data_IF_131531749916
#
_entry.id   IF_131531749916
#
_cell.length_a   1.000
_cell.length_b   1.000
_cell.length_c   1.000
_cell.angle_alpha   90.00
_cell.angle_beta   90.00
_cell.angle_gamma   90.00
#
_symmetry.space_group_name_H-M   'P 1'
#
loop_
_entity.id
_entity.type
_entity.pdbx_description
1 polymer ?
#
# COMPACT_ATOMS: atom_id res chain seq x y z
N UNK A 1 7.67 6.76 -8.91
CA UNK A 1 7.83 6.73 -7.48
C UNK A 1 6.02 6.83 -7.74
N UNK A 2 5.64 6.39 -6.26
CA UNK A 2 3.96 5.75 -6.62
C UNK A 2 3.52 7.06 -6.91
N UNK A 3 3.85 7.86 -6.12
CA UNK A 3 3.07 9.61 -6.16
C UNK A 3 3.68 10.57 -7.05
N UNK A 4 4.42 10.49 -7.98
CA UNK A 4 5.53 11.61 -8.73
C UNK A 4 5.32 11.14 -10.25
N UNK A 5 5.20 11.50 -11.43
CA UNK A 5 5.38 11.54 -12.07
C UNK A 5 6.83 12.74 -13.04
N UNK A 6 7.71 12.14 -13.19
CA UNK A 6 9.40 12.81 -13.48
C UNK A 6 9.18 14.08 -12.13
N UNK A 7 9.58 14.80 -12.00
CA UNK A 7 9.65 15.73 -11.00
C UNK A 7 8.25 16.51 -10.24
N UNK A 8 7.39 16.09 -10.84
CA UNK A 8 5.64 16.56 -10.69
C UNK A 8 5.09 15.45 -9.76
N UNK A 9 4.61 16.03 -9.15
CA UNK A 9 4.14 15.07 -7.84
C UNK A 9 2.14 15.15 -8.46
N UNK A 10 1.88 13.85 -8.34
CA UNK A 10 0.47 13.42 -9.19
C UNK A 10 -0.57 13.82 -7.99
N UNK A 11 -2.00 14.53 -8.43
CA UNK A 11 -2.93 14.56 -7.58
C UNK A 11 -3.37 13.31 -7.96
N UNK A 12 -4.11 12.50 -6.65
CA UNK A 12 -4.59 11.25 -6.81
C UNK A 12 -6.26 11.06 -6.21
N UNK A 13 -6.99 10.40 -6.54
CA UNK A 13 -8.57 10.29 -5.96
C UNK A 13 -8.27 9.51 -4.74
N UNK A 14 -7.58 8.66 -4.76
CA UNK A 14 -7.26 7.54 -4.16
C UNK A 14 -5.87 7.09 -3.42
N UNK A 15 -5.46 7.16 -2.50
CA UNK A 15 -3.96 5.82 -2.09
C UNK A 15 -4.80 5.08 -1.30
N UNK A 16 -4.66 3.73 -1.65
CA UNK A 16 -4.54 2.55 -0.44
C UNK A 16 -3.30 2.43 -0.42
N UNK A 17 -2.88 2.05 1.12
CA UNK A 17 -2.26 1.49 1.98
C UNK A 17 -2.71 0.48 2.63
N UNK A 18 -1.90 -1.09 2.12
CA UNK A 18 -2.43 -2.30 2.72
C UNK A 18 -1.45 -2.67 3.45
N UNK A 19 -1.58 -3.14 4.71
CA UNK A 19 -0.73 -3.75 5.81
C UNK A 19 -0.44 -4.69 5.66
N UNK A 20 0.60 -5.49 5.18
CA UNK A 20 1.13 -6.45 4.96
C UNK A 20 2.39 -7.51 5.71
N UNK A 21 2.49 -8.73 5.75
CA UNK A 21 3.74 -9.08 7.02
C UNK A 21 4.37 -9.86 5.91
N UNK A 22 5.70 -9.13 6.83
CA UNK A 22 7.00 -9.89 5.50
C UNK A 22 6.50 -11.76 4.90
N UNK A 23 5.94 -12.26 5.29
CA UNK A 23 5.89 -13.81 4.45
C UNK A 23 4.57 -13.69 3.95
N UNK A 24 4.42 -12.45 3.59
CA UNK A 24 2.28 -12.39 2.72
C UNK A 24 2.70 -12.16 1.57
N UNK A 25 3.23 -12.57 0.40
CA UNK A 25 3.71 -12.44 -0.48
C UNK A 25 2.57 -12.91 -1.51
N UNK A 26 1.99 -14.09 -1.65
CA UNK A 26 1.03 -14.92 -2.20
C UNK A 26 -0.35 -14.05 -1.83
N UNK A 27 -0.48 -13.83 -0.39
CA UNK A 27 -1.72 -11.96 -0.54
C UNK A 27 -1.62 -10.94 -1.15
N UNK A 28 -0.23 -10.48 -0.79
CA UNK A 28 0.22 -9.32 -1.89
C UNK A 28 -0.15 -9.43 -3.47
N UNK A 29 0.42 -10.94 -4.27
CA UNK A 29 -0.01 -11.22 -5.53
C UNK A 29 -1.71 -11.25 -5.29
N UNK A 30 -2.08 -12.11 -4.76
CA UNK A 30 -3.46 -11.76 -4.97
C UNK A 30 -4.26 -10.87 -4.94
N UNK A 31 -3.79 -9.68 -4.00
CA UNK A 31 -4.36 -8.12 -4.26
C UNK A 31 -4.39 -7.67 -5.20
N UNK A 32 -3.09 -7.39 -6.06
CA UNK A 32 -2.42 -6.99 -6.90
C UNK A 32 -3.29 -7.53 -8.59
N UNK A 33 -3.49 -8.66 -8.16
CA UNK A 33 -4.18 -9.65 -9.47
C UNK A 33 -5.60 -9.49 -9.36
N UNK A 34 -5.88 -9.12 -8.62
CA UNK A 34 -7.38 -8.77 -8.20
C UNK A 34 -7.97 -7.58 -7.96
N UNK A 35 -8.62 -6.84 -7.07
CA UNK A 35 -9.34 -6.18 -6.85
C UNK A 35 -8.58 -4.22 -6.95
N UNK A 36 -7.41 -4.20 -5.88
CA UNK A 36 -6.21 -3.83 -6.49
C UNK A 36 -6.58 -2.97 -8.08
N UNK A 37 -5.78 -4.03 -8.93
CA UNK A 37 -5.67 -3.67 -10.46
C UNK A 37 -7.14 -3.15 -10.96
N UNK A 38 -8.32 -3.75 -10.72
CA UNK A 38 -9.63 -3.29 -10.87
C UNK A 38 -9.68 -1.60 -10.38
N UNK A 39 -9.12 -1.55 -9.29
CA UNK A 39 -9.73 -0.10 -8.90
C UNK A 39 -8.58 0.71 -9.44
N UNK A 40 -7.35 0.36 -10.41
CA UNK A 40 -6.45 1.10 -10.45
C UNK A 40 -7.23 1.88 -11.92
N UNK A 41 -7.94 0.44 -12.90
CA UNK A 41 -8.63 0.59 -13.97
C UNK A 41 -9.48 1.82 -14.04
N UNK A 42 -9.99 1.77 -12.75
CA UNK A 42 -11.67 2.51 -12.77
C UNK A 42 -11.27 3.41 -12.17
N UNK A 43 -10.00 3.82 -11.30
CA UNK A 43 -9.93 5.46 -10.78
C UNK A 43 -8.80 5.87 -10.66
N UNK A 44 -8.12 6.92 -10.53
CA UNK A 44 -6.79 7.69 -10.67
C UNK A 44 -6.14 7.27 -9.17
N UNK A 45 -6.15 5.89 -9.07
CA UNK A 45 -5.86 5.90 -7.93
C UNK A 45 -4.38 5.28 -7.95
N UNK A 46 -3.83 4.73 -6.44
CA UNK A 46 -2.30 4.08 -6.02
C UNK A 46 -2.37 3.57 -5.28
N UNK A 47 -1.98 2.17 -5.23
CA UNK A 47 -1.94 0.73 -3.78
C UNK A 47 -0.73 0.55 -4.23
N UNK A 48 -0.37 0.56 -2.24
CA UNK A 48 1.32 0.21 -2.42
C UNK A 48 1.00 -0.93 -1.03
N UNK A 49 2.11 -1.75 -0.51
CA UNK A 49 1.92 -2.40 0.53
C UNK A 49 2.95 -1.61 1.65
N UNK A 50 2.26 -1.73 2.51
CA UNK A 50 3.52 -1.64 4.25
C UNK A 50 3.53 -2.15 4.83
N UNK A 51 5.07 -2.84 4.92
CA UNK A 51 5.88 -3.72 5.71
C UNK A 51 6.71 -3.11 6.37
N UNK A 52 6.90 -3.54 7.57
CA UNK A 52 7.49 -3.54 8.62
C UNK A 52 8.76 -4.87 8.60
N UNK A 53 10.27 -4.88 9.15
CA UNK A 53 11.36 -5.48 8.69
C UNK A 53 11.01 -6.74 9.53
N UNK A 54 11.42 -7.87 9.36
CA UNK A 54 11.92 -9.29 9.55
C UNK A 54 13.15 -9.27 10.14
N UNK A 55 13.16 -10.25 11.47
CA UNK A 55 14.58 -10.53 11.76
C UNK A 55 15.10 -11.71 11.07
N UNK A 56 14.68 -12.52 9.75
CA UNK A 56 14.57 -13.39 8.70
C UNK A 56 15.32 -13.00 7.92
N UNK A 57 16.74 -12.92 7.89
CA UNK A 57 17.54 -12.36 6.43
C UNK A 57 17.42 -12.76 5.14
N UNK A 58 16.92 -14.18 5.19
CA UNK A 58 16.39 -14.64 3.92
C UNK A 58 14.56 -13.71 3.17
N UNK A 59 13.94 -13.85 4.13
CA UNK A 59 12.36 -13.06 3.92
C UNK A 59 12.86 -11.44 3.78
N UNK A 60 13.98 -10.94 3.89
CA UNK A 60 14.12 -9.64 3.59
C UNK A 60 14.80 -9.48 2.43
N UNK A 61 15.70 -10.10 2.30
CA UNK A 61 16.06 -10.73 0.94
C UNK A 61 15.07 -10.81 -0.18
N UNK A 62 14.15 -11.64 -0.22
CA UNK A 62 13.23 -11.79 -0.49
C UNK A 62 12.28 -10.27 -0.64
N UNK A 63 11.89 -9.64 0.09
CA UNK A 63 11.08 -8.17 0.35
C UNK A 63 12.24 -7.52 -0.86
N UNK A 64 13.14 -7.38 -0.13
CA UNK A 64 13.92 -6.39 -1.40
C UNK A 64 13.67 -7.15 -2.90
N UNK A 65 14.07 -7.55 -3.09
CA UNK A 65 13.74 -8.55 -4.79
C UNK A 65 12.33 -8.10 -5.38
N UNK A 66 11.62 -8.48 -4.45
CA UNK A 66 9.80 -8.21 -4.85
C UNK A 66 9.66 -6.60 -4.77
N UNK A 67 10.29 -5.75 -3.62
CA UNK A 67 10.09 -4.44 -3.91
C UNK A 67 10.81 -3.52 -5.16
N UNK A 68 12.02 -4.77 -5.66
CA UNK A 68 12.80 -4.09 -6.83
C UNK A 68 11.47 -4.49 -8.15
N UNK A 69 11.01 -5.67 -8.11
CA UNK A 69 10.18 -5.90 -9.23
C UNK A 69 8.71 -5.27 -9.33
N UNK A 70 7.77 -5.00 -8.18
CA UNK A 70 7.22 -4.53 -8.18
C UNK A 70 6.58 -3.19 -7.87
N UNK A 71 7.91 -2.28 -7.10
CA UNK A 71 7.58 -1.02 -6.45
C UNK A 71 6.70 -0.36 -6.28
N UNK A 72 5.91 -1.24 -5.61
CA UNK A 72 4.66 -0.64 -4.73
C UNK A 72 4.85 -0.96 -3.09
N UNK A 73 6.13 -1.28 -2.57
CA UNK A 73 6.35 -1.49 -1.38
C UNK A 73 6.71 -0.24 -0.56
N UNK A 74 6.64 -0.08 1.11
CA UNK A 74 6.99 1.15 1.63
C UNK A 74 7.49 0.06 2.96
N UNK A 75 8.14 0.11 3.16
CA UNK A 75 9.08 -0.99 4.31
C UNK A 75 9.52 0.10 5.11
N UNK A 76 8.99 -0.27 7.01
CA UNK A 76 9.58 0.47 7.87
C UNK A 76 10.53 -0.10 8.81
N UNK A 77 11.47 0.55 9.15
CA UNK A 77 12.34 0.25 9.96
C UNK A 77 12.65 -0.05 11.33
N UNK A 78 11.07 -0.65 11.95
CA UNK A 78 10.64 -1.36 12.97
C UNK A 78 10.23 -2.53 12.59
N UNK A 79 10.80 -3.50 13.50
CA UNK A 79 10.39 -5.45 13.72
C UNK A 79 9.06 -5.67 13.33
N UNK A 80 8.63 -6.20 12.74
CA UNK A 80 7.07 -6.76 12.34
C UNK A 80 6.54 -7.67 13.35
N UNK A 81 5.59 -7.40 14.31
CA UNK A 81 5.02 -7.67 15.07
C UNK A 81 3.69 -7.40 15.77
N UNK A 82 2.44 -8.09 15.48
CA UNK A 82 1.47 -7.31 16.11
C UNK A 82 1.46 -6.19 17.09
N UNK A 83 1.83 -6.47 18.14
CA UNK A 83 2.05 -5.19 19.18
C UNK A 83 2.69 -3.91 18.50
N UNK A 84 3.26 -3.89 16.76
CA UNK A 84 3.90 -2.73 16.52
C UNK A 84 2.77 -2.16 15.29
N UNK A 85 1.35 -2.86 15.20
CA UNK A 85 0.66 -2.01 14.16
C UNK A 85 0.31 -1.01 14.11
N UNK A 86 0.28 -0.39 15.25
CA UNK A 86 0.37 0.99 15.60
C UNK A 86 1.49 1.72 15.18
N UNK A 87 2.45 1.24 15.54
CA UNK A 87 3.94 2.18 14.53
C UNK A 87 3.62 2.19 13.09
N UNK A 88 3.23 1.15 12.49
CA UNK A 88 2.76 0.61 10.97
C UNK A 88 1.78 1.51 10.47
N UNK A 89 1.13 1.91 11.18
CA UNK A 89 -0.26 3.29 11.03
C UNK A 89 0.67 4.62 11.53
N UNK A 90 1.47 4.83 12.40
CA UNK A 90 2.01 6.30 12.45
C UNK A 90 3.13 6.18 11.15
N UNK A 91 3.90 5.19 10.94
CA UNK A 91 4.55 5.22 9.30
C UNK A 91 3.25 5.77 8.21
N UNK A 92 2.88 4.74 8.25
CA UNK A 92 1.63 5.22 7.08
C UNK A 92 1.18 6.74 6.37
N UNK A 93 0.82 7.19 7.88
CA UNK A 93 0.02 8.64 8.02
C UNK A 93 1.54 9.23 7.35
N UNK A 94 2.71 9.40 8.26
CA UNK A 94 3.89 9.93 7.45
C UNK A 94 4.16 9.94 6.56
N UNK A 95 4.55 8.77 5.43
CA UNK A 95 4.79 8.07 4.34
C UNK A 95 4.07 8.96 3.47
N UNK A 96 2.58 9.08 3.90
CA UNK A 96 1.86 9.88 2.80
C UNK A 96 2.10 11.24 2.76
N UNK A 97 1.58 12.27 3.93
CA UNK A 97 1.88 13.01 3.86
C UNK A 97 3.22 13.79 3.10
N UNK A 98 3.96 12.91 3.47
CA UNK A 98 5.99 12.82 2.98
C UNK A 98 6.00 12.57 1.38
N UNK A 99 5.29 11.87 0.82
CA UNK A 99 5.24 12.20 -0.44
C UNK A 99 4.41 12.01 -1.15
N UNK A 100 3.11 11.42 -0.91
CA UNK A 100 2.00 11.57 -1.53
C UNK A 100 0.88 12.48 -1.37
N UNK A 101 0.92 13.84 -0.44
CA UNK A 101 -0.14 14.90 0.41
C UNK A 101 -1.40 14.99 -0.61
N UNK A 102 -0.90 15.06 -1.96
CA UNK A 102 -1.73 15.40 -2.79
C UNK A 102 -2.73 14.58 -3.42
N UNK A 103 -3.15 14.36 -2.69
CA UNK A 103 -4.38 13.05 -2.15
C UNK A 103 -6.19 13.51 -1.81
N UNK A 104 -6.72 13.01 -2.48
CA UNK A 104 -8.07 13.36 -1.64
C UNK A 104 -8.77 12.44 -0.70
N UNK A 105 -8.32 10.96 -0.83
CA UNK A 105 -8.64 9.73 -0.07
C UNK A 105 -7.72 9.10 0.47
N UNK A 106 -7.15 9.04 1.96
CA UNK A 106 -6.09 7.77 2.50
C UNK A 106 -7.17 6.66 2.90
N UNK A 107 -6.61 5.10 2.20
CA UNK A 107 -7.24 4.19 2.45
C UNK A 107 -6.36 3.10 3.60
N UNK A 108 -6.75 2.67 4.71
CA UNK A 108 -6.51 1.31 4.83
C UNK A 108 -6.93 0.31 4.54
N UNK A 109 -6.10 -0.81 4.58
CA UNK A 109 -6.59 -2.21 4.31
C UNK A 109 -5.76 -3.18 4.97
N UNK A 110 -6.01 -3.68 5.07
CA UNK A 110 -5.35 -5.16 5.51
C UNK A 110 -4.83 -6.19 4.15
N UNK A 111 -4.41 -7.27 4.54
CA UNK A 111 -3.77 -8.45 3.07
C UNK A 111 -4.64 -9.38 3.36
N UNK A 112 -5.64 -9.49 4.47
CA UNK A 112 -6.36 -10.23 4.48
C UNK A 112 -7.77 -9.82 4.22
N UNK A 113 -8.39 -8.12 3.49
CA UNK A 113 -9.27 -8.17 3.16
C UNK A 113 -9.47 -8.21 1.65
N UNK A 114 -11.30 -8.60 1.07
CA UNK A 114 -11.47 -7.76 -0.23
C UNK A 114 -11.76 -6.56 -0.33
N UNK A 115 -12.09 -5.84 -1.22
CA UNK A 115 -12.63 -4.53 -1.80
C UNK A 115 -13.03 -4.78 -2.84
N UNK A 116 -14.91 -4.71 -2.66
CA UNK A 116 -15.27 -4.43 -4.09
C UNK A 116 -15.64 -3.19 -4.07
N UNK A 117 -14.47 -3.03 -5.55
CA UNK A 117 -14.36 -1.67 -6.15
C UNK A 117 -15.65 -0.88 -6.74
N UNK A 118 -16.79 -1.40 -7.01
CA UNK A 118 -17.76 -1.11 -7.85
C UNK A 118 -18.36 -0.50 -6.39
N UNK A 119 -18.46 -0.76 -5.67
CA UNK A 119 -19.32 -0.11 -3.83
C UNK A 119 -18.63 0.21 -3.40
N UNK A 120 -17.12 0.70 -3.45
CA UNK A 120 -16.13 1.27 -2.81
C UNK A 120 -16.47 2.79 -3.70
N UNK A 121 -16.41 3.14 -5.24
CA UNK A 121 -16.50 3.78 -6.02
C UNK A 121 -17.62 4.23 -6.09
N UNK A 122 -19.05 3.95 -5.79
CA UNK A 122 -20.08 4.14 -5.41
C UNK A 122 -20.53 5.24 -4.21
N UNK A 123 -19.86 4.72 -3.23
CA UNK A 123 -20.30 4.84 -1.91
C UNK A 123 -18.74 6.84 -1.73
N UNK A 124 -17.88 6.74 -3.19
CA UNK A 124 -16.90 7.74 -2.65
C UNK A 124 -17.65 8.95 -3.72
N UNK A 125 -18.75 8.52 -4.66
CA UNK A 125 -18.95 10.11 -5.63
C UNK A 125 -19.62 11.13 -4.28
N UNK A 126 -20.58 10.36 -3.13
CA UNK A 126 -21.00 12.12 -2.77
C UNK A 126 -19.99 12.53 -1.56
N UNK A 127 -18.84 12.28 -1.52
CA UNK A 127 -18.39 13.05 -0.39
C UNK A 127 -16.80 13.73 -0.75
#
# INVERSE_FOLDING_TARGET
NLCLRGNSRLQLDYLVLIFSAPNNFDQRNAIRETWASELKERSNSRVAFLLARTKNDMVQRAIESESYLQADIVQGTHIDHYKNQTLKMKMMIKWALRYCYNISFLFKCDDDTFVNVGNLLNAMKDK
#
